data_IF_334645807245
#
_entry.id   IF_334645807245
#
_cell.length_a   1.000
_cell.length_b   1.000
_cell.length_c   1.000
_cell.angle_alpha   90.00
_cell.angle_beta   90.00
_cell.angle_gamma   90.00
#
_symmetry.space_group_name_H-M   'P 1'
#
loop_
_entity.id
_entity.type
_entity.pdbx_description
1 polymer ?
#
# COMPACT_ATOMS: atom_id res chain seq x y z
N UNK A 1 6.11 18.32 1.41
CA UNK A 1 6.24 17.03 1.98
C UNK A 1 5.41 16.59 0.85
N UNK A 2 5.56 15.24 0.31
CA UNK A 2 4.50 14.04 0.14
C UNK A 2 3.30 13.93 1.03
N UNK A 3 2.54 13.83 0.16
CA UNK A 3 1.07 13.29 1.09
C UNK A 3 1.25 11.71 1.06
N UNK A 4 1.32 11.44 2.22
CA UNK A 4 0.89 9.92 2.85
C UNK A 4 -0.04 9.37 2.61
N UNK A 5 -0.66 8.17 2.00
CA UNK A 5 -2.05 7.17 1.95
C UNK A 5 -1.61 5.72 2.34
N UNK A 6 -2.60 5.11 3.21
CA UNK A 6 -2.80 4.12 3.12
C UNK A 6 -4.03 3.05 2.94
N UNK A 7 -3.53 2.28 2.25
CA UNK A 7 -4.53 1.55 1.53
C UNK A 7 -5.15 0.59 2.22
N UNK A 8 -5.71 0.37 2.66
CA UNK A 8 -6.01 -1.16 3.08
C UNK A 8 -6.82 -2.39 1.66
N UNK A 9 -6.10 -3.37 1.80
CA UNK A 9 -6.41 -4.20 0.71
C UNK A 9 -5.98 -3.82 -0.34
N UNK A 10 -4.86 -3.17 -0.29
CA UNK A 10 -3.78 -2.42 -1.64
C UNK A 10 -2.92 -3.18 -1.96
N UNK A 11 -2.71 -4.61 -2.03
CA UNK A 11 -2.38 -5.82 -2.39
C UNK A 11 -2.95 -6.67 -3.70
N UNK A 12 -4.28 -6.12 -3.86
CA UNK A 12 -4.66 -6.87 -5.21
C UNK A 12 -5.93 -6.33 -5.98
N UNK A 13 -6.38 -6.65 -6.95
CA UNK A 13 -7.87 -6.05 -7.69
C UNK A 13 -7.84 -4.03 -7.85
N UNK A 14 -8.61 -3.73 -6.90
CA UNK A 14 -9.24 -2.15 -7.23
C UNK A 14 -8.01 -1.97 -6.15
N UNK A 15 -7.74 -2.54 -5.05
CA UNK A 15 -6.72 -1.66 -4.32
C UNK A 15 -5.21 -1.73 -4.66
N UNK A 16 -4.71 -2.05 -5.45
CA UNK A 16 -3.28 -2.25 -6.02
C UNK A 16 -3.58 -0.92 -7.49
N UNK A 17 -4.66 -0.93 -7.61
CA UNK A 17 -4.58 0.12 -8.81
C UNK A 17 -4.31 1.07 -8.40
N UNK A 18 -5.37 1.66 -6.98
CA UNK A 18 -5.67 2.57 -5.98
C UNK A 18 -4.07 2.92 -5.79
N UNK A 19 -3.31 1.90 -4.79
CA UNK A 19 -2.00 2.04 -4.83
C UNK A 19 -1.45 2.77 -5.40
N UNK A 20 -1.07 2.09 -6.65
CA UNK A 20 -0.21 2.49 -8.17
C UNK A 20 -0.79 4.15 -8.49
N UNK A 21 -2.10 4.41 -8.77
CA UNK A 21 -2.27 5.59 -8.91
C UNK A 21 -1.97 6.59 -8.06
N UNK A 22 -1.95 6.28 -6.57
CA UNK A 22 -1.72 7.37 -5.71
C UNK A 22 -0.40 7.72 -5.85
N UNK A 23 0.97 6.66 -5.66
CA UNK A 23 2.55 6.53 -5.63
C UNK A 23 2.85 7.50 -7.32
N UNK A 24 2.18 7.05 -8.24
CA UNK A 24 2.02 7.88 -9.67
C UNK A 24 1.83 10.02 -9.40
N UNK A 25 0.89 9.77 -8.97
CA UNK A 25 0.18 11.35 -8.14
C UNK A 25 1.35 11.74 -7.40
N UNK A 26 2.34 11.30 -6.77
CA UNK A 26 3.24 11.96 -6.01
C UNK A 26 3.07 11.42 -4.41
N UNK A 27 2.06 10.58 -4.31
CA UNK A 27 2.25 10.36 -2.80
C UNK A 27 2.63 9.32 -2.35
N UNK A 28 3.74 9.28 -0.30
CA UNK A 28 3.80 8.15 -0.28
C UNK A 28 2.80 6.87 0.55
N UNK A 29 2.92 5.87 -0.22
CA UNK A 29 2.14 4.90 0.12
C UNK A 29 2.26 3.40 1.17
N UNK A 30 1.31 3.11 2.04
CA UNK A 30 1.41 2.31 2.29
C UNK A 30 0.73 1.22 2.47
N UNK A 31 1.23 -0.17 1.81
CA UNK A 31 0.06 -1.14 1.56
C UNK A 31 -0.23 -1.86 2.58
N UNK A 32 -1.50 -2.17 2.99
CA UNK A 32 -2.34 -2.54 4.06
C UNK A 32 -3.01 -4.04 3.71
N UNK A 33 -2.45 -4.92 4.38
CA UNK A 33 -3.26 -6.03 4.23
C UNK A 33 -2.66 -7.54 4.67
N UNK A 34 -3.10 -8.93 5.50
CA UNK A 34 -3.18 -9.99 5.25
C UNK A 34 -2.19 -10.57 5.24
N UNK A 35 -2.30 -10.82 3.73
CA UNK A 35 -1.10 -11.62 2.95
C UNK A 35 0.24 -10.82 2.74
N UNK A 36 1.32 -10.84 2.99
CA UNK A 36 2.79 -9.87 3.32
C UNK A 36 3.07 -10.10 2.33
N UNK A 37 3.15 -11.20 1.55
CA UNK A 37 4.34 -11.59 0.51
C UNK A 37 3.71 -10.96 -0.49
N UNK A 38 1.90 -10.54 -0.93
CA UNK A 38 1.61 -10.06 -1.89
C UNK A 38 1.54 -8.53 -1.42
N UNK A 39 1.43 -7.99 -0.31
CA UNK A 39 2.00 -6.73 0.08
C UNK A 39 3.35 -6.20 -0.66
N UNK A 40 4.22 -6.79 -0.42
CA UNK A 40 5.67 -7.09 -0.55
C UNK A 40 6.02 -6.62 -1.76
N UNK A 41 5.00 -7.22 -2.63
CA UNK A 41 5.14 -7.40 -4.38
C UNK A 41 4.60 -5.69 -4.74
N UNK A 42 3.39 -5.29 -4.25
CA UNK A 42 3.03 -4.27 -4.51
C UNK A 42 3.76 -3.45 -3.68
N UNK A 43 4.33 -3.22 -3.01
CA UNK A 43 5.59 -1.94 -2.28
C UNK A 43 6.41 -1.86 -3.28
N UNK A 44 6.95 -3.02 -3.82
CA UNK A 44 8.36 -2.96 -4.65
C UNK A 44 7.75 -2.63 -6.42
N UNK A 45 6.79 -2.83 -5.96
CA UNK A 45 6.14 -1.82 -7.78
C UNK A 45 6.07 -0.46 -7.79
N UNK A 46 5.15 0.20 -6.02
CA UNK A 46 5.84 1.39 -6.15
C UNK A 46 6.94 1.96 -5.88
N UNK A 47 7.97 1.62 -5.19
CA UNK A 47 9.03 1.76 -5.40
C UNK A 47 9.94 1.70 -6.48
N UNK A 48 9.33 1.13 -7.35
CA UNK A 48 10.00 1.26 -9.20
C UNK A 48 9.67 2.08 -9.44
N UNK A 49 8.07 2.62 -9.21
CA UNK A 49 7.68 3.98 -9.92
C UNK A 49 8.44 5.20 -9.47
N UNK A 50 9.38 5.17 -8.47
CA UNK A 50 10.46 5.72 -7.42
C UNK A 50 9.22 6.72 -6.33
N UNK A 51 8.21 6.86 -6.12
CA UNK A 51 7.27 6.82 -4.97
C UNK A 51 7.61 5.96 -3.45
N UNK A 52 8.06 6.93 -2.41
CA UNK A 52 8.49 6.04 -0.98
C UNK A 52 7.24 5.10 -0.83
N UNK A 53 7.64 3.85 -0.31
CA UNK A 53 6.52 2.89 0.12
C UNK A 53 6.99 2.14 1.21
N UNK A 54 5.93 1.58 2.11
CA UNK A 54 5.86 0.46 2.83
C UNK A 54 4.77 -0.98 2.45
N UNK A 55 5.21 -1.80 3.45
CA UNK A 55 3.92 -2.41 3.29
C UNK A 55 3.87 -3.25 4.91
N UNK A 56 2.44 -3.06 5.52
CA UNK A 56 2.08 -3.64 6.81
C UNK A 56 1.32 -4.77 6.51
N UNK A 57 1.83 -6.24 7.96
CA UNK A 57 0.76 -6.67 7.51
C UNK A 57 -0.13 -6.48 8.40
N UNK A 58 -1.12 -6.60 8.23
CA UNK A 58 -2.96 -6.16 9.16
C UNK A 58 -4.10 -7.02 8.75
N UNK A 59 -4.18 -7.00 9.99
CA UNK A 59 -5.52 -7.89 10.06
C UNK A 59 -6.93 -6.35 10.23
N UNK A 60 -7.54 -6.14 9.53
CA UNK A 60 -8.27 -4.76 9.39
C UNK A 60 -9.63 -4.89 10.33
N UNK A 61 -10.13 -6.40 10.56
CA UNK A 61 -10.96 -6.45 11.75
C UNK A 61 -10.50 -6.36 13.24
N UNK A 62 -9.50 -6.46 13.50
CA UNK A 62 -8.87 -6.49 14.58
C UNK A 62 -8.38 -5.07 15.37
N UNK A 63 -9.46 -4.96 16.55
CA UNK A 63 -9.55 -3.76 16.91
C UNK A 63 -9.28 -4.05 18.31
N UNK A 64 -8.38 -3.38 19.01
CA UNK A 64 -8.69 -3.47 20.86
C UNK A 64 -9.26 -1.93 21.20
N UNK A 65 -9.78 -2.78 21.94
CA UNK A 65 -10.79 -1.42 22.94
C UNK A 65 -10.55 -0.96 24.32
#
# INVERSE_FOLDING_TARGET
>A
MPRAAIVTGGNDCIGRGIAIGLAKAGASVCIAGRNEEKNERVRLEIEQIGAPSMSLCCDVEYSVS
#
